data_IF_275099929447
#
_entry.id   IF_275099929447
#
_cell.length_a   1.000
_cell.length_b   1.000
_cell.length_c   1.000
_cell.angle_alpha   90.00
_cell.angle_beta   90.00
_cell.angle_gamma   90.00
#
_symmetry.space_group_name_H-M   'P 1'
#
loop_
_entity.id
_entity.type
_entity.pdbx_description
1 polymer ?
#
# COMPACT_ATOMS: atom_id res chain seq x y z
N UNK A 1 -3.16 -66.84 -5.50
CA UNK A 1 -1.83 -65.01 -5.87
C UNK A 1 -3.18 -63.94 -5.98
N UNK A 2 -3.94 -64.50 -7.28
CA UNK A 2 -4.50 -63.80 -8.71
C UNK A 2 -5.62 -63.22 -7.52
N UNK A 3 -6.43 -63.73 -6.77
CA UNK A 3 -7.56 -63.36 -5.78
C UNK A 3 -7.31 -62.00 -5.15
N UNK A 4 -5.99 -62.19 -4.10
CA UNK A 4 -5.64 -60.97 -3.64
C UNK A 4 -5.45 -59.89 -4.27
N UNK A 5 -4.89 -59.56 -5.34
CA UNK A 5 -4.83 -58.46 -6.53
C UNK A 5 -6.02 -57.78 -7.18
N UNK A 6 -6.55 -58.78 -7.25
CA UNK A 6 -7.75 -57.79 -7.70
C UNK A 6 -8.76 -57.44 -6.10
N UNK A 7 -8.47 -57.65 -4.93
CA UNK A 7 -9.32 -57.34 -3.96
C UNK A 7 -8.48 -56.11 -3.68
N UNK A 8 -7.48 -56.02 -4.17
CA UNK A 8 -6.69 -54.33 -3.59
C UNK A 8 -6.79 -53.62 -4.63
N UNK A 9 -7.02 -53.76 -6.01
CA UNK A 9 -7.36 -52.73 -6.74
C UNK A 9 -8.73 -52.32 -6.70
N UNK A 10 -10.21 -53.11 -6.74
CA UNK A 10 -11.48 -52.53 -6.37
C UNK A 10 -11.47 -52.16 -4.83
N UNK A 11 -10.75 -52.10 -4.15
CA UNK A 11 -11.18 -51.30 -2.88
C UNK A 11 -10.17 -49.83 -3.29
N UNK A 12 -9.11 -49.77 -3.92
CA UNK A 12 -8.57 -48.30 -4.38
C UNK A 12 -9.35 -47.79 -5.22
N UNK A 13 -10.17 -48.61 -6.26
CA UNK A 13 -11.43 -48.27 -6.87
C UNK A 13 -12.68 -47.83 -6.33
N UNK A 14 -12.93 -48.46 -4.72
CA UNK A 14 -13.53 -47.78 -4.27
C UNK A 14 -13.77 -46.69 -3.72
N UNK A 15 -12.33 -46.65 -3.02
CA UNK A 15 -11.75 -45.55 -2.19
C UNK A 15 -11.96 -43.55 -3.02
N UNK A 16 -11.22 -44.07 -4.52
CA UNK A 16 -11.33 -43.19 -5.77
C UNK A 16 -12.78 -42.85 -5.47
N UNK A 17 -13.81 -43.55 -5.73
CA UNK A 17 -15.13 -43.45 -6.20
C UNK A 17 -15.59 -42.75 -4.49
N UNK A 18 -15.26 -43.03 -3.86
CA UNK A 18 -15.75 -42.43 -2.10
C UNK A 18 -15.30 -41.01 -2.13
N UNK A 19 -13.85 -40.98 -2.80
CA UNK A 19 -13.06 -39.64 -2.80
C UNK A 19 -13.86 -38.63 -3.68
N UNK A 20 -14.34 -38.63 -5.10
CA UNK A 20 -14.69 -38.59 -6.09
C UNK A 20 -16.24 -38.00 -6.07
N UNK A 21 -16.99 -39.18 -4.65
CA UNK A 21 -18.57 -38.76 -4.49
C UNK A 21 -18.25 -37.40 -3.25
N UNK A 22 -17.41 -37.44 -2.53
CA UNK A 22 -16.82 -36.23 -1.85
C UNK A 22 -17.10 -35.19 -2.08
N UNK A 23 -15.78 -35.10 -3.29
CA UNK A 23 -15.87 -33.64 -3.98
C UNK A 23 -17.06 -33.33 -4.78
N UNK A 24 -17.42 -34.21 -5.39
CA UNK A 24 -19.18 -34.14 -5.38
C UNK A 24 -19.91 -33.41 -4.93
N UNK A 25 -20.35 -34.12 -4.10
CA UNK A 25 -21.42 -33.77 -2.54
C UNK A 25 -21.05 -32.43 -2.06
N UNK A 26 -19.51 -31.68 -1.95
CA UNK A 26 -18.85 -30.68 -1.52
C UNK A 26 -18.07 -29.56 -2.85
N UNK A 27 -18.92 -29.07 -3.68
CA UNK A 27 -18.71 -28.30 -5.06
C UNK A 27 -18.38 -27.13 -4.83
N UNK A 28 -17.49 -26.31 -3.33
CA UNK A 28 -16.84 -25.37 -3.24
C UNK A 28 -17.05 -24.29 -2.44
N UNK A 29 -16.50 -24.93 -0.92
CA UNK A 29 -16.15 -24.11 0.02
C UNK A 29 -14.41 -23.43 -0.56
N UNK A 30 -13.68 -24.19 -1.03
CA UNK A 30 -12.62 -23.66 -0.74
C UNK A 30 -12.37 -22.19 -2.31
N UNK A 31 -12.90 -21.91 -3.20
CA UNK A 31 -13.31 -21.05 -3.99
C UNK A 31 -13.38 -19.58 -3.28
N UNK A 32 -15.06 -19.81 -2.61
CA UNK A 32 -15.60 -18.89 -1.60
C UNK A 32 -14.28 -18.26 -0.69
N UNK A 33 -14.12 -19.36 0.18
CA UNK A 33 -13.09 -19.15 1.10
C UNK A 33 -12.20 -18.46 0.50
N UNK A 34 -11.52 -18.96 -0.63
CA UNK A 34 -10.28 -18.15 -0.99
C UNK A 34 -10.22 -16.60 -1.43
N UNK A 35 -11.58 -16.34 -2.27
CA UNK A 35 -12.01 -15.16 -2.44
C UNK A 35 -12.47 -14.14 -1.70
N UNK A 36 -13.24 -14.50 -0.48
CA UNK A 36 -13.34 -13.63 1.14
C UNK A 36 -11.60 -13.55 1.66
N UNK A 37 -11.08 -14.39 1.24
CA UNK A 37 -9.85 -13.90 2.20
C UNK A 37 -8.97 -12.99 1.39
N UNK A 38 -9.43 -12.73 0.02
CA UNK A 38 -8.57 -12.12 -1.04
C UNK A 38 -9.33 -10.48 -0.69
N UNK A 39 -10.29 -10.53 -0.47
CA UNK A 39 -11.40 -9.30 -0.90
C UNK A 39 -11.67 -8.81 0.63
N UNK A 40 -10.83 -9.11 1.49
CA UNK A 40 -10.48 -8.87 3.17
C UNK A 40 -9.18 -8.51 3.13
N UNK A 41 -8.47 -8.06 2.29
CA UNK A 41 -6.77 -6.98 2.48
C UNK A 41 -7.03 -5.97 2.01
N UNK A 42 -6.86 -5.21 3.34
CA UNK A 42 -6.26 -4.08 3.47
C UNK A 42 -5.13 -3.16 3.01
N UNK A 43 -4.38 -2.30 2.79
CA UNK A 43 -3.31 -1.80 2.83
C UNK A 43 -2.94 -0.98 3.88
N UNK A 44 -1.73 -1.59 4.52
CA UNK A 44 -1.60 -0.98 5.41
C UNK A 44 -0.08 -0.81 5.75
N UNK A 45 0.34 0.35 6.28
CA UNK A 45 1.76 1.01 6.28
C UNK A 45 2.83 0.64 7.90
N UNK A 46 4.10 0.03 7.84
CA UNK A 46 4.40 -0.47 8.86
C UNK A 46 6.07 -0.63 8.10
N UNK A 47 6.90 -0.23 9.40
CA UNK A 47 8.43 -0.14 9.19
C UNK A 47 8.82 -1.88 8.71
N UNK A 48 9.60 -1.55 6.97
CA UNK A 48 10.34 -2.25 6.42
C UNK A 48 11.62 -2.91 7.52
N UNK A 49 12.70 -3.72 7.05
CA UNK A 49 13.70 -4.18 7.18
C UNK A 49 15.12 -2.93 7.06
N UNK A 50 14.60 -2.29 6.02
CA UNK A 50 15.96 -1.09 5.45
C UNK A 50 14.86 0.47 6.33
N UNK A 51 14.13 -0.11 7.42
CA UNK A 51 13.55 1.56 8.00
C UNK A 51 12.80 2.76 7.13
N UNK A 52 11.93 2.16 6.26
CA UNK A 52 10.91 2.53 5.77
C UNK A 52 9.75 2.57 5.66
N UNK A 53 8.74 3.09 6.26
CA UNK A 53 6.95 3.21 6.15
C UNK A 53 7.07 2.70 4.57
N UNK A 54 6.65 1.25 4.80
CA UNK A 54 6.27 0.51 3.45
C UNK A 54 4.92 0.17 3.59
N UNK A 55 4.27 -0.19 2.45
CA UNK A 55 2.88 -0.77 2.13
C UNK A 55 2.90 -2.43 1.80
N UNK A 56 1.81 -2.90 2.75
CA UNK A 56 2.01 -4.16 2.49
C UNK A 56 -0.16 -4.30 2.65
N UNK A 57 -0.30 -5.64 2.20
CA UNK A 57 -2.13 -6.40 2.60
C UNK A 57 -1.48 -6.74 3.73
N UNK A 58 -2.95 -6.65 4.53
CA UNK A 58 -3.06 -7.75 5.54
C UNK A 58 -4.56 -7.78 5.55
N UNK A 59 -5.23 -8.90 6.42
CA UNK A 59 -6.44 -9.30 6.64
C UNK A 59 -6.63 -8.62 7.36
N UNK A 60 -7.87 -7.72 6.88
CA UNK A 60 -8.78 -6.61 7.98
C UNK A 60 -9.87 -7.57 7.90
N UNK A 61 -10.56 -7.95 9.28
CA UNK A 61 -11.87 -8.54 9.81
C UNK A 61 -13.20 -7.57 9.99
N UNK A 62 -12.78 -6.47 9.75
CA UNK A 62 -13.51 -5.50 10.40
C UNK A 62 -14.67 -5.47 9.39
N UNK A 63 -16.07 -5.48 10.32
CA UNK A 63 -17.13 -5.76 9.37
C UNK A 63 -17.45 -4.76 9.02
N UNK A 64 -17.01 -3.29 9.24
CA UNK A 64 -17.99 -1.90 9.25
C UNK A 64 -16.74 -0.93 9.34
N UNK A 65 -17.04 0.70 9.00
CA UNK A 65 -16.16 1.27 8.54
C UNK A 65 -15.01 1.69 9.96
N UNK A 66 -16.05 1.45 11.05
CA UNK A 66 -15.24 1.59 12.55
C UNK A 66 -14.39 0.53 12.90
N UNK A 67 -15.05 -0.80 12.58
CA UNK A 67 -14.01 -1.72 13.14
C UNK A 67 -12.89 -2.32 12.22
N UNK A 68 -12.88 -1.95 10.59
CA UNK A 68 -11.45 -1.82 10.21
C UNK A 68 -10.94 -0.68 10.46
N UNK A 69 -11.10 0.64 11.12
CA UNK A 69 -10.83 1.53 11.75
C UNK A 69 -9.37 0.89 13.28
N UNK A 70 -10.35 0.02 13.51
CA UNK A 70 -9.57 -0.43 15.21
C UNK A 70 -8.99 -1.38 15.05
N UNK A 71 -8.88 -2.43 14.06
CA UNK A 71 -8.23 -3.82 13.55
C UNK A 71 -6.78 -2.90 12.55
N UNK A 72 -6.94 -1.64 12.46
CA UNK A 72 -5.62 -1.25 11.82
C UNK A 72 -4.94 -1.14 12.60
N UNK A 73 -5.79 0.21 13.62
CA UNK A 73 -4.69 0.57 14.63
C UNK A 73 -4.56 -0.30 15.54
N UNK A 74 -4.95 -1.34 16.18
CA UNK A 74 -4.65 -2.31 16.67
C UNK A 74 -3.46 -3.06 16.06
N UNK A 75 -3.17 -3.36 14.54
CA UNK A 75 -2.16 -3.87 13.92
C UNK A 75 -1.05 -3.28 13.78
N UNK A 76 -1.03 -1.50 13.99
CA UNK A 76 0.01 -0.52 14.00
C UNK A 76 0.41 -0.34 15.43
N UNK A 77 -0.06 -1.16 16.20
CA UNK A 77 -0.12 -0.96 17.64
C UNK A 77 1.16 -2.63 18.07
N UNK A 78 2.29 -2.24 18.56
CA UNK A 78 3.42 -2.99 19.48
C UNK A 78 3.02 -4.08 19.66
N UNK A 79 3.08 -5.00 19.96
CA UNK A 79 2.44 -6.27 20.96
C UNK A 79 0.99 -6.41 21.30
N UNK A 80 0.23 -5.75 20.13
CA UNK A 80 -1.34 -6.01 19.71
C UNK A 80 -1.52 -7.48 19.48
N UNK A 81 -2.83 -7.74 19.83
CA UNK A 81 -2.98 -9.10 19.69
C UNK A 81 -2.77 -9.74 18.10
N UNK A 82 -3.36 -8.18 17.10
CA UNK A 82 -3.33 -8.26 15.39
C UNK A 82 -1.59 -8.40 14.98
N UNK A 83 -0.56 -8.52 15.89
CA UNK A 83 0.66 -8.98 15.82
C UNK A 83 0.89 -9.85 14.70
N UNK A 84 0.40 -11.04 15.11
CA UNK A 84 0.69 -12.48 14.15
C UNK A 84 -0.11 -12.16 12.68
N UNK A 85 -0.51 -11.43 12.15
CA UNK A 85 -1.14 -10.98 11.08
C UNK A 85 -0.11 -10.16 10.06
N UNK A 86 1.07 -9.65 10.90
CA UNK A 86 2.44 -9.08 10.12
C UNK A 86 3.34 -9.44 9.30
N UNK A 87 3.77 -9.79 8.34
CA UNK A 87 4.59 -10.98 7.69
C UNK A 87 6.16 -10.31 8.20
N UNK A 88 7.07 -11.70 8.25
CA UNK A 88 8.33 -11.65 8.48
C UNK A 88 9.18 -10.08 7.77
N UNK A 89 9.77 -9.06 8.43
CA UNK A 89 10.17 -7.97 8.11
C UNK A 89 10.10 -6.75 7.86
N UNK A 90 8.71 -6.75 8.27
CA UNK A 90 7.52 -5.65 9.32
C UNK A 90 7.72 -6.06 10.27
N UNK A 91 7.55 -4.52 10.48
CA UNK A 91 7.20 -3.90 12.22
C UNK A 91 6.14 -3.31 12.37
N UNK A 92 5.10 -2.79 13.72
CA UNK A 92 3.92 -2.19 14.08
C UNK A 92 5.24 -1.00 14.61
N UNK A 93 4.69 0.41 14.85
CA UNK A 93 5.52 1.64 15.37
C UNK A 93 4.58 2.43 16.60
N UNK A 94 3.05 1.95 16.58
CA UNK A 94 2.34 2.56 17.48
C UNK A 94 3.37 1.97 19.10
N UNK A 95 3.53 2.65 20.12
CA UNK A 95 4.19 1.62 21.01
C UNK A 95 3.33 1.01 21.68
N UNK A 96 3.68 -0.06 21.93
CA UNK A 96 2.82 -1.02 23.52
C UNK A 96 2.43 -0.31 24.48
N UNK A 97 1.09 -1.03 24.69
CA UNK A 97 0.07 -0.23 25.87
C UNK A 97 -0.20 0.97 25.41
N UNK A 98 -0.54 1.70 23.73
CA UNK A 98 -0.96 2.51 23.75
C UNK A 98 -2.80 2.34 23.58
N UNK A 99 -3.31 3.31 24.08
CA UNK A 99 -5.04 3.01 23.92
C UNK A 99 -5.75 4.43 23.47
N UNK A 100 -6.41 3.61 22.42
CA UNK A 100 -7.75 4.45 21.71
C UNK A 100 -8.20 5.00 22.56
N UNK A 101 -8.44 6.09 23.18
CA UNK A 101 -9.38 6.08 24.45
C UNK A 101 -10.76 6.91 24.02
N UNK A 102 -10.75 7.28 22.42
CA UNK A 102 -11.92 7.79 21.70
C UNK A 102 -11.25 7.77 20.36
N UNK A 103 -12.70 7.86 19.11
CA UNK A 103 -12.20 8.42 17.93
C UNK A 103 -14.09 9.04 17.42
N UNK A 104 -13.86 9.56 16.57
CA UNK A 104 -15.06 9.83 15.59
C UNK A 104 -14.73 10.12 14.44
N UNK A 105 -15.69 9.85 13.54
CA UNK A 105 -15.23 10.07 12.28
C UNK A 105 -16.68 10.58 11.80
N UNK A 106 -16.27 11.76 10.95
CA UNK A 106 -17.47 12.93 10.35
C UNK A 106 -17.36 13.20 9.29
N UNK A 107 -17.52 13.50 8.47
CA UNK A 107 -17.84 14.01 7.30
C UNK A 107 -16.09 13.82 6.13
N UNK A 108 -15.55 12.60 6.66
CA UNK A 108 -14.22 12.58 6.33
C UNK A 108 -12.91 13.01 7.15
N UNK A 109 -13.20 13.42 8.18
CA UNK A 109 -12.31 13.68 9.10
C UNK A 109 -12.32 12.61 10.27
N UNK A 110 -11.40 11.85 10.28
CA UNK A 110 -11.40 11.45 11.47
C UNK A 110 -10.72 11.75 12.61
N UNK A 111 -11.05 12.12 14.08
CA UNK A 111 -10.60 12.47 15.28
C UNK A 111 -10.05 11.37 15.94
N UNK A 112 -8.64 10.98 16.63
CA UNK A 112 -8.21 9.55 16.91
C UNK A 112 -7.45 10.60 18.59
N UNK A 113 -8.23 10.25 19.30
CA UNK A 113 -7.55 9.94 20.78
C UNK A 113 -6.58 8.94 21.55
N UNK A 114 -5.34 9.24 22.09
CA UNK A 114 -4.85 8.42 22.49
C UNK A 114 -3.85 8.62 23.56
N UNK A 115 -3.77 7.39 24.12
CA UNK A 115 -3.51 7.39 25.84
C UNK A 115 -1.98 8.29 25.97
N UNK A 116 -1.42 8.27 27.02
CA UNK A 116 -0.33 9.07 26.88
C UNK A 116 1.45 8.04 26.52
N UNK A 117 0.71 6.78 26.17
CA UNK A 117 1.77 6.00 25.92
C UNK A 117 2.21 6.27 24.72
N UNK A 118 1.31 6.67 23.74
CA UNK A 118 1.62 7.00 22.43
C UNK A 118 3.32 7.30 22.26
N UNK A 119 3.24 8.96 23.19
CA UNK A 119 4.70 9.27 22.97
C UNK A 119 5.94 8.55 23.33
N UNK A 120 5.63 6.77 24.17
CA UNK A 120 6.80 5.98 24.15
C UNK A 120 7.52 5.73 22.98
N UNK A 121 7.12 6.39 21.52
CA UNK A 121 8.40 5.91 20.68
C UNK A 121 9.33 7.05 20.16
N UNK A 122 10.41 6.07 19.56
CA UNK A 122 12.19 6.49 19.45
C UNK A 122 11.65 7.87 18.94
N UNK A 123 13.03 8.78 19.23
CA UNK A 123 12.79 10.04 18.49
C UNK A 123 12.63 10.41 16.96
N UNK A 124 13.79 9.37 16.58
CA UNK A 124 13.97 8.91 15.04
C UNK A 124 13.00 8.43 14.03
N UNK A 125 12.11 7.97 15.19
CA UNK A 125 10.47 6.79 14.89
C UNK A 125 9.30 8.10 15.08
N UNK A 126 9.32 8.89 15.31
CA UNK A 126 8.18 9.51 15.81
C UNK A 126 7.51 10.29 14.59
N UNK A 127 8.14 10.95 13.82
CA UNK A 127 7.32 11.07 12.42
C UNK A 127 7.40 9.99 11.15
N UNK A 128 7.96 8.93 11.59
CA UNK A 128 6.94 7.75 11.02
C UNK A 128 6.06 6.98 11.31
N UNK A 129 5.85 7.05 12.54
CA UNK A 129 4.31 6.67 13.15
C UNK A 129 3.00 7.55 12.98
N UNK A 130 3.87 8.96 12.79
CA UNK A 130 3.02 10.14 12.06
C UNK A 130 2.26 9.45 10.55
N UNK A 131 3.28 9.37 9.75
CA UNK A 131 3.02 8.59 8.87
C UNK A 131 2.42 7.41 8.39
N UNK A 132 3.34 6.29 9.33
CA UNK A 132 2.60 5.10 8.93
C UNK A 132 0.86 5.40 9.47
N UNK A 133 0.47 6.17 10.66
CA UNK A 133 -1.08 6.37 11.09
C UNK A 133 -1.45 7.05 9.89
N UNK A 134 -1.19 8.04 9.16
CA UNK A 134 -1.97 9.01 8.06
C UNK A 134 -1.84 8.13 6.86
N UNK A 135 -0.80 7.07 6.26
CA UNK A 135 -1.21 6.58 5.32
C UNK A 135 -2.12 5.62 5.76
N UNK A 136 -1.85 4.49 6.29
CA UNK A 136 -3.15 3.59 6.75
C UNK A 136 -4.00 3.84 7.06
N UNK A 137 -4.76 4.68 7.61
CA UNK A 137 -6.45 4.89 7.99
C UNK A 137 -6.47 5.73 6.75
N UNK A 138 -5.91 6.15 5.79
CA UNK A 138 -6.71 7.31 4.94
C UNK A 138 -6.46 6.29 3.84
N UNK A 139 -6.30 4.91 3.54
CA UNK A 139 -6.67 4.02 2.77
C UNK A 139 -7.86 3.50 2.86
N UNK A 140 -8.53 4.04 4.10
CA UNK A 140 -10.08 3.75 4.49
C UNK A 140 -11.06 4.91 3.86
N UNK A 141 -11.73 4.49 2.68
CA UNK A 141 -12.59 5.46 1.45
C UNK A 141 -13.33 6.56 2.45
N UNK A 142 -13.34 6.32 3.19
CA UNK A 142 -14.30 7.65 4.38
C UNK A 142 -13.64 8.31 4.72
N UNK A 143 -12.21 8.12 5.19
CA UNK A 143 -11.27 9.04 5.68
C UNK A 143 -10.48 9.35 4.76
N UNK A 144 -10.70 10.54 4.82
CA UNK A 144 -9.64 11.97 3.87
C UNK A 144 -8.77 12.62 4.58
N UNK A 145 -9.23 13.16 5.98
CA UNK A 145 -7.95 13.72 7.39
C UNK A 145 -8.35 13.16 8.29
N UNK A 146 -7.10 13.17 8.73
CA UNK A 146 -6.98 13.01 10.05
C UNK A 146 -7.11 14.26 11.60
N UNK A 147 -7.53 14.13 12.35
CA UNK A 147 -6.98 15.12 13.74
C UNK A 147 -6.36 14.23 14.74
N UNK A 148 -5.05 14.34 15.33
CA UNK A 148 -4.99 13.48 16.35
C UNK A 148 -4.44 14.82 18.25
N UNK A 149 -5.14 13.60 18.74
CA UNK A 149 -4.97 13.90 20.14
C UNK A 149 -4.50 12.80 20.95
N UNK A 150 -3.97 13.47 22.05
CA UNK A 150 -3.19 12.76 23.23
C UNK A 150 -4.20 13.13 24.40
N UNK A 151 -3.98 12.52 25.56
CA UNK A 151 -5.32 12.56 26.71
C UNK A 151 -5.88 14.18 26.46
N UNK A 152 -7.25 13.89 25.39
CA UNK A 152 -7.69 14.50 25.45
C UNK A 152 -7.27 16.04 24.63
N UNK A 153 -5.98 16.02 24.43
CA UNK A 153 -5.40 17.60 23.77
C UNK A 153 -4.93 17.13 22.19
N UNK A 154 -5.01 18.57 21.48
CA UNK A 154 -4.89 18.12 20.45
C UNK A 154 -3.62 18.40 19.63
N UNK A 155 -2.91 17.46 19.24
CA UNK A 155 -1.51 17.13 18.90
C UNK A 155 -0.87 18.33 17.83
N UNK A 156 -0.33 20.00 18.21
CA UNK A 156 0.02 20.49 17.25
C UNK A 156 1.57 20.40 17.01
N UNK A 157 2.29 19.54 17.59
CA UNK A 157 4.08 19.44 17.45
C UNK A 157 4.11 18.22 18.12
N UNK A 158 5.19 17.46 17.65
CA UNK A 158 6.04 16.26 17.91
C UNK A 158 6.70 16.69 19.42
N UNK A 159 6.81 15.91 20.48
CA UNK A 159 7.43 16.47 21.36
C UNK A 159 8.89 15.89 21.65
N UNK A 160 9.58 14.96 20.92
CA UNK A 160 11.21 14.76 21.05
C UNK A 160 11.35 15.73 19.70
N UNK A 161 10.91 15.45 18.46
CA UNK A 161 11.37 16.21 17.43
C UNK A 161 11.10 17.01 17.06
N UNK A 162 10.38 18.41 17.47
CA UNK A 162 9.74 19.50 18.06
C UNK A 162 8.96 19.84 16.51
N UNK A 163 9.19 18.90 15.58
CA UNK A 163 8.17 18.89 14.31
C UNK A 163 6.71 19.45 14.48
N UNK A 164 6.57 20.90 13.88
CA UNK A 164 5.41 21.15 13.88
C UNK A 164 4.13 20.22 13.19
N UNK A 165 2.61 19.90 13.36
CA UNK A 165 2.29 19.35 12.56
C UNK A 165 1.11 20.65 12.29
N UNK A 166 0.05 20.13 11.48
CA UNK A 166 -0.89 20.92 10.65
C UNK A 166 -1.78 20.46 11.52
N UNK A 167 -3.37 21.52 11.64
CA UNK A 167 -4.27 21.00 12.42
C UNK A 167 -5.22 19.45 11.93
N UNK A 168 -5.01 19.32 10.58
CA UNK A 168 -5.22 18.62 9.63
C UNK A 168 -3.99 17.58 8.76
N UNK A 169 -3.91 16.16 9.17
CA UNK A 169 -3.41 15.63 8.61
C UNK A 169 -4.08 14.74 7.21
N UNK A 170 -3.73 14.48 6.01
CA UNK A 170 -3.58 14.26 5.06
C UNK A 170 -2.25 13.26 4.03
N UNK A 171 -2.87 12.86 2.76
CA UNK A 171 -1.48 12.17 2.09
C UNK A 171 -0.58 13.00 2.02
N UNK A 172 -1.02 14.39 1.83
CA UNK A 172 0.64 15.85 1.42
C UNK A 172 1.14 15.84 2.70
N UNK A 173 0.66 15.43 3.89
CA UNK A 173 1.97 15.02 4.96
C UNK A 173 3.20 14.41 4.33
N UNK A 174 3.31 13.61 3.63
CA UNK A 174 3.95 13.06 2.61
C UNK A 174 4.70 11.64 3.57
N UNK A 175 5.57 10.82 2.64
CA UNK A 175 6.06 9.61 3.50
C UNK A 175 7.23 9.72 3.27
N UNK A 176 8.19 8.86 4.25
CA UNK A 176 9.54 8.50 3.76
C UNK A 176 10.40 9.74 3.26
N UNK A 177 10.00 11.07 3.57
CA UNK A 177 9.95 12.62 2.76
C UNK A 177 11.75 12.62 2.50
N UNK A 178 11.94 13.01 0.90
CA UNK A 178 13.16 13.61 0.59
C UNK A 178 12.76 15.17 0.10
N UNK A 179 13.47 16.04 0.73
CA UNK A 179 13.50 17.46 0.50
C UNK A 179 14.77 17.69 -0.71
N UNK A 180 14.09 17.90 -1.94
CA UNK A 180 15.03 18.78 -3.13
C UNK A 180 15.03 19.81 -3.40
N UNK A 181 15.14 20.80 -2.12
CA UNK A 181 14.32 22.17 -2.47
C UNK A 181 15.74 23.58 -2.12
N UNK A 182 15.85 23.89 -3.65
CA UNK A 182 16.71 25.44 -4.01
C UNK A 182 15.85 26.76 -3.26
N UNK A 183 15.38 26.74 -3.19
CA UNK A 183 14.35 28.08 -2.69
C UNK A 183 12.97 26.96 -2.01
N UNK A 184 12.21 28.05 -1.07
CA UNK A 184 11.13 27.88 -0.15
C UNK A 184 10.10 28.80 -0.82
N UNK A 185 10.22 28.94 -1.74
CA UNK A 185 9.27 29.68 -3.00
C UNK A 185 8.72 28.78 -4.07
N UNK A 186 7.01 28.58 -4.00
CA UNK A 186 6.39 27.52 -4.44
C UNK A 186 7.12 25.93 -4.76
N UNK A 187 7.13 25.33 -2.69
CA UNK A 187 7.19 24.30 -2.80
C UNK A 187 6.05 23.25 -2.73
N UNK A 188 6.13 21.83 -3.75
CA UNK A 188 4.92 21.46 -4.31
C UNK A 188 5.51 19.92 -3.82
N UNK A 189 5.01 18.77 -4.16
CA UNK A 189 5.28 17.45 -3.77
C UNK A 189 4.50 16.13 -4.68
N UNK A 190 5.05 15.66 -4.59
CA UNK A 190 5.08 14.23 -5.59
C UNK A 190 5.39 12.87 -4.81
N UNK A 191 4.72 11.83 -4.83
CA UNK A 191 4.83 10.32 -4.18
C UNK A 191 5.25 9.54 -4.98
N UNK A 192 6.38 9.21 -4.82
CA UNK A 192 6.81 7.87 -5.91
C UNK A 192 6.57 6.42 -5.10
N UNK A 193 5.96 5.47 -5.79
CA UNK A 193 5.57 3.85 -5.31
C UNK A 193 7.03 3.05 -5.79
N UNK A 194 8.22 3.08 -4.80
CA UNK A 194 9.14 1.97 -5.60
C UNK A 194 8.73 0.85 -4.95
N UNK A 195 9.35 -0.39 -5.21
CA UNK A 195 9.66 -1.81 -4.92
C UNK A 195 10.88 -1.65 -3.45
N UNK A 196 10.44 -2.44 -2.33
CA UNK A 196 11.52 -3.30 -1.58
C UNK A 196 11.46 -4.87 -2.22
N UNK A 197 11.73 -5.64 -1.49
CA UNK A 197 12.01 -6.69 -1.78
C UNK A 197 12.65 -7.72 -0.48
N UNK A 198 11.57 -8.82 -0.04
CA UNK A 198 11.71 -10.10 0.49
C UNK A 198 11.71 -10.95 -0.01
N UNK A 199 11.02 -12.05 0.71
CA UNK A 199 10.11 -13.02 -0.04
C UNK A 199 9.56 -12.73 -1.31
N UNK A 200 8.72 -11.62 -1.29
CA UNK A 200 7.96 -10.91 -2.58
C UNK A 200 8.09 -9.54 -2.94
N UNK A 201 7.57 -8.70 -3.50
CA UNK A 201 7.77 -7.48 -3.45
C UNK A 201 6.69 -6.70 -2.54
N UNK A 202 7.31 -5.68 -2.35
CA UNK A 202 6.52 -4.86 -1.56
C UNK A 202 6.44 -2.84 -2.32
N UNK A 203 5.84 -2.44 -1.89
CA UNK A 203 5.67 -1.02 -2.08
C UNK A 203 5.78 -0.33 -0.98
N UNK A 204 7.26 0.85 -1.24
CA UNK A 204 7.95 1.85 -0.44
C UNK A 204 8.00 3.07 -1.23
N UNK A 205 6.94 3.77 -0.73
CA UNK A 205 6.28 5.54 -1.31
C UNK A 205 7.68 6.57 -1.06
N UNK A 206 7.69 7.07 -1.43
CA UNK A 206 8.29 8.29 -1.17
C UNK A 206 8.05 9.29 -1.58
N UNK A 207 7.59 10.28 -1.01
CA UNK A 207 7.31 12.03 -1.32
C UNK A 207 8.73 13.05 -1.46
N UNK A 208 8.74 13.29 -2.78
CA UNK A 208 9.23 14.15 -2.75
C UNK A 208 8.98 15.63 -3.03
N UNK A 209 9.73 16.61 -1.93
CA UNK A 209 9.10 17.80 -1.62
C UNK A 209 10.00 18.65 -2.92
N UNK A 210 9.89 19.96 -3.42
CA UNK A 210 10.56 20.14 -4.64
C UNK A 210 9.76 21.27 -5.22
N UNK A 211 10.70 22.20 -5.55
CA UNK A 211 10.16 23.89 -5.75
C UNK A 211 10.23 23.85 -7.33
N UNK A 212 9.10 24.25 -7.91
CA UNK A 212 9.01 24.45 -9.57
C UNK A 212 8.86 23.14 -9.98
N UNK A 213 7.81 22.56 -9.41
CA UNK A 213 7.21 21.12 -10.48
C UNK A 213 6.71 21.77 -11.81
N UNK A 214 7.10 21.57 -12.68
CA UNK A 214 6.19 21.29 -14.02
C UNK A 214 5.21 20.61 -14.36
N UNK A 215 5.74 19.49 -14.41
CA UNK A 215 5.01 18.06 -14.74
C UNK A 215 5.05 17.64 -13.97
N UNK A 216 3.94 16.84 -13.10
CA UNK A 216 4.10 15.79 -11.80
C UNK A 216 3.80 14.72 -12.32
N UNK A 217 3.05 14.55 -13.75
CA UNK A 217 3.29 13.03 -14.56
C UNK A 217 4.73 13.04 -14.89
N UNK A 218 5.03 13.47 -15.90
CA UNK A 218 7.06 13.65 -16.29
C UNK A 218 7.64 13.04 -14.95
N UNK A 219 7.29 14.06 -14.01
CA UNK A 219 8.47 13.70 -12.78
C UNK A 219 8.83 12.48 -12.23
N UNK A 220 7.37 11.90 -12.02
CA UNK A 220 7.02 10.45 -11.95
C UNK A 220 7.39 9.55 -12.80
N UNK A 221 7.64 9.40 -13.93
CA UNK A 221 7.94 8.45 -14.70
C UNK A 221 9.83 8.39 -14.83
N UNK A 222 9.95 9.98 -14.90
CA UNK A 222 11.87 10.30 -14.45
C UNK A 222 12.38 9.59 -13.10
N UNK A 223 11.44 9.69 -12.53
CA UNK A 223 11.82 9.06 -11.03
C UNK A 223 12.07 7.44 -11.13
N UNK A 224 10.94 7.15 -11.58
CA UNK A 224 10.72 5.94 -11.68
C UNK A 224 11.61 4.77 -12.91
N UNK A 225 12.24 5.41 -13.83
CA UNK A 225 13.19 5.42 -14.58
C UNK A 225 14.63 5.73 -14.21
N UNK A 226 14.72 6.28 -13.50
CA UNK A 226 16.32 6.78 -13.12
C UNK A 226 15.92 5.92 -11.80
N UNK A 227 16.66 4.65 -11.66
CA UNK A 227 17.87 4.29 -10.27
C UNK A 227 17.38 5.10 -9.05
N UNK A 228 17.03 5.57 -8.14
CA UNK A 228 17.57 6.14 -6.75
C UNK A 228 18.97 5.80 -6.38
N UNK A 229 19.96 6.04 -6.89
CA UNK A 229 21.41 6.05 -6.62
C UNK A 229 22.04 5.67 -5.23
N UNK A 230 21.31 6.55 -4.40
CA UNK A 230 21.17 6.40 -2.97
C UNK A 230 20.61 6.63 -2.44
N UNK A 231 19.83 5.45 -2.10
CA UNK A 231 19.14 4.75 -1.41
C UNK A 231 18.78 3.31 -1.23
N UNK A 232 19.61 2.25 -0.35
CA UNK A 232 19.73 0.79 -0.22
C UNK A 232 17.95 0.62 0.11
N UNK A 233 17.56 -0.33 -0.61
CA UNK A 233 16.79 -1.19 -1.17
C UNK A 233 15.06 -0.35 -1.51
N UNK A 234 15.41 1.04 -2.07
CA UNK A 234 14.50 0.79 -3.12
C UNK A 234 14.80 0.20 -5.08
N UNK A 235 13.64 -0.24 -5.19
CA UNK A 235 14.09 -0.91 -6.56
C UNK A 235 13.21 -0.04 -7.67
N UNK A 236 13.60 0.12 -8.38
CA UNK A 236 12.02 0.37 -9.82
C UNK A 236 12.03 -0.47 -10.95
N UNK A 237 11.04 -1.37 -10.82
CA UNK A 237 10.93 -2.00 -12.46
C UNK A 237 10.67 -1.24 -13.63
N UNK A 238 10.80 -0.44 -13.58
CA UNK A 238 10.37 0.69 -15.04
C UNK A 238 11.87 0.80 -15.21
N UNK A 239 12.34 0.13 -16.71
CA UNK A 239 12.98 0.29 -17.64
C UNK A 239 13.85 1.97 -17.25
N UNK A 240 15.00 2.32 -17.74
CA UNK A 240 15.48 3.76 -18.07
C UNK A 240 15.52 4.16 -19.40
N UNK A 241 15.16 3.22 -20.53
CA UNK A 241 14.88 3.06 -21.86
C UNK A 241 13.00 3.76 -22.10
N UNK A 242 12.39 3.60 -21.25
CA UNK A 242 11.00 3.84 -21.16
C UNK A 242 10.82 5.29 -21.19
N UNK A 243 10.02 5.77 -22.42
CA UNK A 243 9.93 7.09 -22.38
C UNK A 243 8.39 7.09 -22.18
N UNK A 244 7.57 8.12 -21.60
CA UNK A 244 6.37 9.03 -21.57
C UNK A 244 5.97 9.46 -22.84
N UNK A 245 5.56 9.49 -23.90
CA UNK A 245 5.50 10.12 -25.50
C UNK A 245 4.42 11.56 -25.59
N UNK A 246 3.34 10.89 -24.34
CA UNK A 246 2.27 11.96 -24.32
C UNK A 246 1.22 11.34 -23.56
N UNK A 247 0.57 12.19 -22.44
CA UNK A 247 -0.52 11.36 -21.73
C UNK A 247 -1.88 12.44 -21.81
N UNK A 248 -2.45 12.05 -21.50
CA UNK A 248 -4.59 12.97 -21.65
C UNK A 248 -5.24 12.46 -20.22
N UNK A 249 -5.22 13.81 -19.51
CA UNK A 249 -5.75 13.62 -18.19
C UNK A 249 -7.59 13.47 -18.45
N UNK A 250 -8.25 12.61 -18.07
CA UNK A 250 -9.74 13.03 -18.21
C UNK A 250 -10.67 12.35 -16.99
N UNK A 251 -11.11 13.72 -16.06
CA UNK A 251 -11.70 13.48 -14.73
C UNK A 251 -10.41 12.62 -13.81
N UNK A 252 -10.63 11.27 -13.29
CA UNK A 252 -10.30 10.71 -12.84
C UNK A 252 -9.69 9.26 -13.47
N UNK A 253 -9.51 9.86 -14.89
CA UNK A 253 -8.42 8.75 -15.37
C UNK A 253 -6.81 9.40 -16.36
N UNK A 254 -6.26 8.60 -16.54
CA UNK A 254 -5.19 9.56 -16.98
C UNK A 254 -4.87 8.14 -18.80
N UNK A 255 -5.21 8.35 -20.05
CA UNK A 255 -4.28 7.89 -21.06
C UNK A 255 -2.89 8.09 -20.85
N UNK A 256 -1.93 7.10 -21.16
CA UNK A 256 -0.28 7.29 -21.03
C UNK A 256 0.45 6.63 -22.26
N UNK A 257 0.71 7.34 -23.01
CA UNK A 257 1.41 7.01 -24.30
C UNK A 257 2.71 6.99 -24.23
N UNK A 258 3.05 5.65 -24.46
CA UNK A 258 4.66 5.02 -24.02
C UNK A 258 5.43 4.61 -25.49
N UNK A 259 6.48 4.52 -25.50
CA UNK A 259 7.72 3.51 -26.31
C UNK A 259 7.35 2.00 -26.01
N UNK A 260 8.02 1.56 -27.39
CA UNK A 260 8.08 -0.30 -27.09
C UNK A 260 8.56 -0.41 -25.80
N UNK A 261 9.65 0.04 -25.39
CA UNK A 261 10.18 -0.32 -23.83
C UNK A 261 9.47 -0.50 -22.72
N UNK A 262 8.33 0.09 -22.50
CA UNK A 262 7.07 -0.26 -21.45
C UNK A 262 7.21 -1.84 -21.12
N UNK A 263 7.11 -2.17 -22.68
CA UNK A 263 6.63 -3.57 -22.40
C UNK A 263 7.92 -4.72 -22.68
N UNK A 264 8.91 -4.55 -22.04
CA UNK A 264 9.99 -4.66 -21.38
C UNK A 264 10.02 -5.94 -21.58
N UNK A 265 9.45 -7.31 -22.44
CA UNK A 265 10.10 -8.61 -22.80
C UNK A 265 9.65 -9.55 -24.13
N UNK A 266 10.44 -10.25 -23.96
CA UNK A 266 10.21 -11.19 -25.03
C UNK A 266 8.68 -11.77 -25.12
N UNK A 267 7.88 -11.34 -24.50
CA UNK A 267 6.17 -11.14 -24.72
C UNK A 267 5.72 -10.04 -24.57
N UNK A 268 5.67 -9.39 -26.08
CA UNK A 268 5.12 -7.47 -26.26
C UNK A 268 3.93 -7.65 -25.87
N UNK A 269 2.87 -8.58 -25.20
CA UNK A 269 1.72 -8.46 -24.83
C UNK A 269 1.45 -8.29 -23.79
N UNK A 270 2.35 -7.88 -22.53
CA UNK A 270 2.02 -8.18 -21.34
C UNK A 270 2.79 -6.35 -20.65
N UNK A 271 1.94 -5.84 -19.39
CA UNK A 271 2.52 -4.79 -18.66
C UNK A 271 3.21 -5.71 -17.34
N UNK A 272 4.35 -5.61 -16.61
CA UNK A 272 4.58 -5.67 -15.72
C UNK A 272 3.60 -6.15 -14.41
N UNK A 273 3.19 -6.61 -13.72
CA UNK A 273 2.29 -6.25 -12.10
C UNK A 273 3.16 -4.87 -11.43
N UNK A 274 4.07 -4.99 -10.94
CA UNK A 274 5.07 -4.25 -10.45
C UNK A 274 5.12 -3.06 -10.84
N UNK A 275 5.53 -3.20 -12.51
CA UNK A 275 5.83 -1.88 -13.26
C UNK A 275 4.10 -0.81 -13.06
N UNK A 276 2.92 -1.31 -13.25
CA UNK A 276 1.94 -1.06 -13.10
C UNK A 276 1.35 -0.59 -11.68
N UNK A 277 1.40 -1.59 -10.68
CA UNK A 277 1.35 -0.54 -9.56
C UNK A 277 2.39 0.42 -8.82
N UNK A 278 3.10 0.47 -9.54
CA UNK A 278 4.40 1.41 -9.29
C UNK A 278 3.83 2.53 -9.98
N UNK A 279 3.36 2.68 -10.47
CA UNK A 279 2.75 4.09 -11.52
C UNK A 279 1.69 4.35 -11.00
N UNK A 280 0.50 3.19 -10.63
CA UNK A 280 -0.93 3.84 -10.67
C UNK A 280 -0.75 4.05 -8.97
N UNK A 281 -0.37 4.19 -8.02
CA UNK A 281 -0.25 4.15 -6.84
C UNK A 281 0.24 5.30 -6.66
N UNK A 282 1.35 5.73 -7.98
CA UNK A 282 2.42 6.95 -7.59
C UNK A 282 1.44 7.84 -7.96
N UNK A 283 0.61 7.68 -8.91
CA UNK A 283 -0.63 8.73 -9.97
C UNK A 283 -1.67 9.10 -9.34
N UNK A 284 -2.09 8.06 -8.24
CA UNK A 284 -2.94 8.06 -7.58
C UNK A 284 -2.97 8.89 -6.20
N UNK A 285 -1.72 8.99 -5.87
CA UNK A 285 -1.72 9.64 -4.46
C UNK A 285 -0.81 10.57 -4.35
N UNK A 286 -0.75 11.35 -6.02
CA UNK A 286 -0.22 12.73 -6.19
C UNK A 286 -1.20 13.31 -7.28
N UNK A 287 -2.31 12.83 -7.94
CA UNK A 287 -3.33 13.42 -8.55
C UNK A 287 -4.25 13.16 -8.30
N UNK A 288 -4.53 12.22 -7.69
CA UNK A 288 -6.08 11.06 -7.23
C UNK A 288 -6.26 10.85 -8.84
N UNK A 289 -5.46 10.14 -9.90
CA UNK A 289 -6.31 9.49 -10.39
C UNK A 289 -6.15 7.99 -10.49
N UNK A 290 -7.29 7.43 -10.37
CA UNK A 290 -7.24 6.04 -10.10
C UNK A 290 -7.40 4.98 -11.11
N UNK A 291 -7.80 5.45 -12.77
CA UNK A 291 -7.92 4.43 -14.01
C UNK A 291 -6.43 5.24 -14.48
N UNK A 292 -5.71 4.39 -14.87
CA UNK A 292 -5.07 4.47 -16.12
C UNK A 292 -5.04 3.53 -17.26
N UNK A 293 -4.73 3.95 -18.32
CA UNK A 293 -5.03 3.26 -19.31
C UNK A 293 -3.16 3.85 -20.14
N UNK A 294 -2.65 1.97 -20.08
CA UNK A 294 -1.50 2.26 -21.04
C UNK A 294 -1.25 2.06 -22.29
N UNK A 295 -0.95 3.06 -23.00
CA UNK A 295 -1.17 2.57 -24.99
C UNK A 295 0.55 2.83 -24.75
N UNK A 296 0.82 1.22 -26.05
CA UNK A 296 2.23 1.92 -27.19
C UNK A 296 1.76 1.22 -28.28
N UNK A 297 2.60 2.34 -28.84
CA UNK A 297 2.32 2.39 -30.36
C UNK A 297 0.81 2.82 -30.70
N UNK A 298 0.30 3.83 -29.91
CA UNK A 298 -1.10 4.16 -29.89
C UNK A 298 -2.22 3.18 -30.00
N UNK A 299 -2.23 1.56 -29.57
CA UNK A 299 -2.30 0.46 -29.00
C UNK A 299 -2.93 0.05 -27.92
N UNK A 300 -3.81 -0.19 -27.10
CA UNK A 300 -4.30 -0.13 -25.98
C UNK A 300 -3.75 -1.47 -25.28
N UNK A 301 -2.92 -1.64 -24.63
CA UNK A 301 -2.21 -2.80 -23.98
C UNK A 301 -3.01 -3.13 -22.76
N UNK A 302 -3.54 -2.45 -21.69
CA UNK A 302 -3.92 -2.67 -20.36
C UNK A 302 -5.07 -1.46 -19.57
N UNK A 303 -6.13 -1.35 -19.43
CA UNK A 303 -6.68 -0.47 -18.59
C UNK A 303 -6.93 -0.89 -16.99
N UNK A 304 -6.41 0.01 -16.30
CA UNK A 304 -5.86 -0.99 -15.13
C UNK A 304 -7.03 0.30 -13.78
N UNK A 305 -7.80 0.03 -13.36
CA UNK A 305 -8.51 0.70 -12.35
C UNK A 305 -8.23 0.47 -10.66
N UNK A 306 -8.23 1.33 -10.05
CA UNK A 306 -7.59 1.03 -8.31
C UNK A 306 -8.81 0.94 -7.86
N UNK A 307 -9.37 -0.62 -7.40
CA UNK A 307 -10.03 -0.84 -5.99
C UNK A 307 -10.40 -0.21 -4.97
N UNK A 308 -11.27 0.42 -4.70
CA UNK A 308 -11.27 1.04 -3.18
C UNK A 308 -11.56 0.08 -1.81
#
# INVERSE_FOLDING_TARGET
MLKKFTLRKLSIAILMAIVAFILYMFPEPLKEHIEDIQNNKEAIFLIDKNNYVSMIKVVNNGKNTQDKLKELIKTLTIDSENYKVIPNGFKAIIPKNTTLLDYSLEQGLLKLNFSKEFWNVQKDDEDKMIQSIVYSLTEIKEVKKIMLFVEGKQVQKLPKTNKKLDLYLDRNYGINKVYDLKTFNHVDCYTVYFLGKLDEYYYIPVTYFKDNINDKVEIIIESLTTSPTNNEGLISHLDYQVKLMNYEITEDKIDMYFNNYLLNNLDKSYLQEEVKYSLVYSLNDTLGLKTVNFLVDNEEIEQFTLEN
#
